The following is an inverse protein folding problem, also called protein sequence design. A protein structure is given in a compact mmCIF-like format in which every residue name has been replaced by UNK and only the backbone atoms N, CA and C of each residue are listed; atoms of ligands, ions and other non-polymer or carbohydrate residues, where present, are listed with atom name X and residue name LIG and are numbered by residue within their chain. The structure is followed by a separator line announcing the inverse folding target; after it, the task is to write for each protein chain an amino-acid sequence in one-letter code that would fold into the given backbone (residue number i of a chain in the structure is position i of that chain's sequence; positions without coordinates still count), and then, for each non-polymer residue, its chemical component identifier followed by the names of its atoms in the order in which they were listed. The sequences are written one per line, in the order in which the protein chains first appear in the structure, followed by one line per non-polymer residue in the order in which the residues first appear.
data_IF_767599556529
#
_entry.id   IF_767599556529
#
_cell.length_a   1.000
_cell.length_b   1.000
_cell.length_c   1.000
_cell.angle_alpha   90.00
_cell.angle_beta   90.00
_cell.angle_gamma   90.00
#
_symmetry.space_group_name_H-M   'P 1'
#
loop_
_entity.id
_entity.type
_entity.pdbx_description
1 polymer ?
#
# COMPACT_ATOMS: atom_id res chain seq x y z
N UNK A 1 12.95 -13.99 32.65
CA UNK A 1 13.17 -12.94 31.10
C UNK A 1 14.61 -12.95 30.15
N UNK A 2 15.01 -13.75 29.15
CA UNK A 2 15.80 -13.44 27.96
C UNK A 2 15.91 -12.55 27.41
N UNK A 3 16.61 -11.65 26.93
CA UNK A 3 16.62 -10.71 26.00
C UNK A 3 16.14 -11.09 24.67
N UNK A 4 15.91 -12.02 23.78
CA UNK A 4 15.13 -12.84 22.56
C UNK A 4 13.66 -12.32 23.10
N UNK A 5 13.66 -12.82 24.08
CA UNK A 5 12.04 -12.54 24.07
C UNK A 5 11.28 -11.51 24.47
N UNK A 6 12.27 -10.59 24.89
CA UNK A 6 12.01 -8.94 24.70
C UNK A 6 12.08 -8.25 23.27
N UNK A 7 13.17 -8.58 22.41
CA UNK A 7 13.46 -8.53 21.10
C UNK A 7 11.90 -8.84 20.46
N UNK A 8 11.64 -10.45 20.21
CA UNK A 8 10.43 -10.74 19.82
C UNK A 8 9.14 -10.10 20.25
N UNK A 9 9.19 -9.67 21.22
CA UNK A 9 8.17 -8.61 22.01
C UNK A 9 7.80 -7.19 21.24
N UNK A 10 8.84 -6.84 21.05
CA UNK A 10 8.90 -5.82 20.40
C UNK A 10 8.89 -5.77 18.82
N UNK A 11 9.34 -6.52 18.55
CA UNK A 11 8.99 -6.90 16.92
C UNK A 11 7.86 -6.96 16.26
N UNK A 12 6.49 -7.79 17.54
CA UNK A 12 5.41 -7.92 17.31
C UNK A 12 4.36 -7.05 17.01
N UNK A 13 5.12 -6.37 18.38
CA UNK A 13 4.17 -4.37 18.66
C UNK A 13 4.14 -3.64 17.51
N UNK A 14 5.50 -4.07 16.81
CA UNK A 14 6.07 -2.77 15.48
C UNK A 14 5.02 -3.38 14.67
N UNK A 15 5.01 -4.77 14.19
CA UNK A 15 4.15 -4.99 12.81
C UNK A 15 2.24 -4.71 13.74
N UNK A 16 2.16 -5.26 14.58
CA UNK A 16 0.99 -5.19 14.78
C UNK A 16 0.31 -3.29 14.53
N UNK A 17 1.66 -2.77 14.88
CA UNK A 17 1.40 -0.70 14.90
C UNK A 17 0.85 -0.92 13.73
N UNK A 18 1.96 -1.31 12.80
CA UNK A 18 2.40 -1.09 11.24
C UNK A 18 0.75 -1.47 10.37
N UNK A 19 0.20 -2.36 10.50
CA UNK A 19 -0.98 -3.16 10.31
C UNK A 19 -2.52 -2.37 10.67
N UNK A 20 -2.23 -1.51 12.12
CA UNK A 20 -3.13 -0.69 12.31
C UNK A 20 -2.85 0.46 12.13
N UNK A 21 -1.90 1.18 11.19
CA UNK A 21 -1.64 2.65 10.40
C UNK A 21 -2.27 1.85 9.60
N UNK A 22 -1.37 0.69 8.25
CA UNK A 22 -2.17 0.67 7.32
C UNK A 22 -3.47 0.50 7.40
N UNK A 23 -4.16 -0.18 8.03
CA UNK A 23 -5.90 -0.05 8.12
C UNK A 23 -6.53 1.00 8.19
N UNK A 24 -5.92 2.00 9.12
CA UNK A 24 -6.03 3.56 9.55
C UNK A 24 -6.35 4.19 7.76
N UNK A 25 -4.96 4.34 7.02
CA UNK A 25 -4.81 4.91 6.01
C UNK A 25 -5.92 4.46 5.13
N UNK A 26 -6.22 3.11 4.37
CA UNK A 26 -7.47 2.31 3.91
C UNK A 26 -8.15 3.28 4.24
N UNK A 27 -8.99 3.27 5.57
CA UNK A 27 -10.48 3.35 5.59
C UNK A 27 -10.44 5.29 5.62
N UNK A 28 -9.22 5.73 5.14
CA UNK A 28 -9.89 7.17 5.09
C UNK A 28 -9.26 7.17 3.56
N UNK A 29 -8.66 7.05 2.94
CA UNK A 29 -8.48 6.78 1.39
C UNK A 29 -9.13 6.17 0.43
N UNK A 30 -9.48 4.67 0.73
CA UNK A 30 -10.21 3.69 -0.03
C UNK A 30 -11.46 4.08 0.20
N UNK A 31 -12.26 5.16 0.09
CA UNK A 31 -13.56 5.39 -0.05
C UNK A 31 -14.31 6.66 -0.90
N UNK A 32 -15.17 7.20 -1.51
CA UNK A 32 -15.60 7.94 -2.74
C UNK A 32 -14.42 8.93 -2.41
N UNK A 33 -14.74 9.62 -1.28
CA UNK A 33 -14.44 11.04 -1.11
C UNK A 33 -12.85 11.45 -0.80
N UNK A 34 -12.19 10.06 -0.39
CA UNK A 34 -10.54 9.93 -0.29
C UNK A 34 -10.20 9.94 -1.52
N UNK A 35 -11.19 9.15 -2.93
CA UNK A 35 -10.48 9.31 -3.89
C UNK A 35 -10.49 11.07 -4.95
N UNK A 36 -11.56 11.28 -4.33
CA UNK A 36 -11.26 13.30 -4.40
C UNK A 36 -10.29 13.70 -3.87
N UNK A 37 -10.25 13.37 -2.50
CA UNK A 37 -8.85 13.91 -1.50
C UNK A 37 -7.17 13.22 -2.55
N UNK A 38 -7.20 12.16 -2.77
CA UNK A 38 -6.24 11.38 -3.74
C UNK A 38 -5.86 12.39 -4.43
N UNK A 39 -6.85 12.74 -5.81
CA UNK A 39 -6.60 13.20 -6.68
C UNK A 39 -6.22 15.15 -6.60
N UNK A 40 -6.52 15.39 -6.06
CA UNK A 40 -5.95 17.18 -5.19
C UNK A 40 -4.49 16.80 -4.43
N UNK A 41 -3.86 15.75 -3.88
CA UNK A 41 -2.87 15.58 -3.21
C UNK A 41 -2.16 15.40 -4.27
N UNK A 42 -2.38 14.87 -5.63
CA UNK A 42 -1.27 14.25 -6.32
C UNK A 42 -1.20 15.21 -7.18
N UNK A 43 -2.18 16.36 -7.82
CA UNK A 43 -2.04 17.67 -8.24
C UNK A 43 -1.11 18.45 -7.61
N UNK A 44 -1.29 18.78 -6.34
CA UNK A 44 -0.30 19.66 -5.12
C UNK A 44 0.87 19.18 -4.90
N UNK A 45 1.29 17.40 -4.99
CA UNK A 45 2.11 17.17 -4.58
C UNK A 45 3.31 17.66 -6.34
N UNK A 46 2.69 17.58 -7.10
CA UNK A 46 3.05 17.46 -8.49
C UNK A 46 3.87 16.39 -9.29
N UNK A 47 3.40 15.15 -8.63
CA UNK A 47 3.13 13.67 -9.06
C UNK A 47 3.43 13.45 -10.04
N UNK A 48 2.85 13.58 -11.25
CA UNK A 48 2.66 13.47 -12.71
C UNK A 48 3.30 14.92 -13.21
N UNK A 49 3.57 15.78 -12.41
CA UNK A 49 4.39 17.03 -13.43
C UNK A 49 5.78 16.98 -13.26
N UNK A 50 6.59 17.69 -14.52
CA UNK A 50 7.85 17.50 -14.34
C UNK A 50 8.33 18.63 -13.68
N UNK A 51 9.47 18.66 -12.85
CA UNK A 51 10.16 19.68 -11.74
C UNK A 51 10.12 20.84 -12.62
N UNK A 52 9.58 22.14 -12.05
CA UNK A 52 9.80 23.03 -12.57
C UNK A 52 11.48 23.49 -13.01
N UNK A 53 12.05 24.28 -13.90
CA UNK A 53 13.56 24.45 -14.50
C UNK A 53 13.47 25.64 -13.48
N UNK A 54 14.97 25.36 -12.70
CA UNK A 54 15.78 26.05 -12.23
C UNK A 54 15.23 26.78 -10.28
N UNK A 55 14.69 25.46 -10.02
CA UNK A 55 14.59 25.28 -8.82
C UNK A 55 16.45 25.32 -7.56
N UNK A 56 15.42 26.36 -6.58
CA UNK A 56 17.01 26.25 -5.57
C UNK A 56 16.97 25.10 -5.30
N UNK A 57 18.21 24.51 -4.12
CA UNK A 57 18.24 23.08 -3.53
C UNK A 57 17.35 23.23 -2.65
N UNK A 58 16.91 24.14 -1.93
CA UNK A 58 15.91 24.51 -1.03
C UNK A 58 14.25 23.86 -1.44
N UNK A 59 13.90 24.62 -2.46
CA UNK A 59 13.07 24.17 -3.19
C UNK A 59 12.36 23.14 -3.46
N UNK A 60 13.62 22.69 -4.35
CA UNK A 60 14.02 21.25 -4.79
C UNK A 60 13.32 20.24 -3.58
N UNK A 61 14.09 20.76 -2.99
CA UNK A 61 14.17 19.27 -1.46
C UNK A 61 12.74 19.60 -0.70
N UNK A 62 11.96 20.58 -0.84
CA UNK A 62 10.35 20.71 -0.19
C UNK A 62 9.57 19.90 -1.15
N UNK A 63 10.01 20.06 -3.01
CA UNK A 63 8.94 19.47 -4.08
C UNK A 63 9.47 18.13 -3.72
N UNK A 64 10.27 17.38 -2.84
CA UNK A 64 10.34 16.48 -3.02
C UNK A 64 9.84 15.34 -1.77
N UNK A 65 10.04 16.10 -0.51
CA UNK A 65 9.15 16.13 0.36
C UNK A 65 8.12 15.70 0.52
N UNK A 66 7.29 16.72 -0.35
CA UNK A 66 6.00 16.53 -0.57
C UNK A 66 5.70 15.28 -1.49
N UNK A 67 6.26 14.61 -2.82
CA UNK A 67 6.60 14.03 -3.25
C UNK A 67 6.36 12.40 -2.66
N UNK A 68 7.65 12.51 -1.47
CA UNK A 68 8.07 11.47 -0.65
C UNK A 68 6.87 10.73 0.28
N UNK A 69 5.98 12.04 0.49
CA UNK A 69 4.67 12.41 1.88
C UNK A 69 3.75 11.56 0.97
N UNK A 70 3.21 12.09 -0.53
CA UNK A 70 2.36 11.30 -1.02
C UNK A 70 2.89 9.97 -1.45
N UNK A 71 3.97 9.41 -1.69
CA UNK A 71 4.37 8.50 -1.64
C UNK A 71 4.28 7.32 -1.14
N UNK A 72 4.29 8.13 0.29
CA UNK A 72 3.67 7.00 1.68
C UNK A 72 2.62 6.85 1.44
N UNK A 73 1.34 7.64 1.46
CA UNK A 73 -0.01 7.42 1.23
C UNK A 73 -0.26 6.21 0.48
N UNK A 74 0.14 6.22 -0.40
CA UNK A 74 0.21 5.60 -1.71
C UNK A 74 0.62 4.31 -1.43
N UNK A 75 1.59 3.95 -0.59
CA UNK A 75 2.73 2.80 -0.39
C UNK A 75 1.48 1.87 0.74
N UNK A 76 0.90 3.21 1.79
CA UNK A 76 -0.19 2.39 2.49
C UNK A 76 -1.10 1.94 2.59
N UNK A 77 -2.20 2.36 1.20
CA UNK A 77 -3.07 1.68 0.58
C UNK A 77 -3.60 0.97 -0.66
N UNK A 78 -2.56 0.73 -1.44
CA UNK A 78 -1.89 -0.08 -2.19
C UNK A 78 -2.26 -1.70 -1.61
N UNK A 79 -2.69 -2.66 -2.30
CA UNK A 79 -2.68 -4.13 -2.32
C UNK A 79 -1.38 -4.45 -2.02
N UNK A 80 -1.02 -5.08 -0.45
CA UNK A 80 0.15 -4.97 -0.19
C UNK A 80 0.61 -6.71 -0.81
N UNK A 81 1.66 -7.13 -1.38
CA UNK A 81 2.11 -8.13 -2.39
C UNK A 81 1.45 -9.68 -1.74
N UNK A 82 1.30 -9.96 0.02
CA UNK A 82 0.20 -10.90 0.27
C UNK A 82 -1.11 -10.64 -0.22
N UNK A 83 -1.67 -9.77 -0.12
CA UNK A 83 -2.94 -9.66 -0.51
C UNK A 83 -3.07 -9.93 -2.01
N UNK A 84 -1.88 -9.54 -3.03
CA UNK A 84 -2.25 -9.43 -4.30
C UNK A 84 -2.07 -11.03 -4.63
N UNK A 85 -1.24 -11.81 -3.81
CA UNK A 85 -0.72 -13.23 -4.19
C UNK A 85 -2.02 -13.78 -3.60
N UNK A 86 -2.64 -13.78 -2.61
CA UNK A 86 -4.59 -14.04 -2.33
C UNK A 86 -5.19 -13.77 -3.43
N UNK A 87 -5.62 -13.23 -4.04
CA UNK A 87 -5.97 -12.84 -5.00
C UNK A 87 -5.72 -13.59 -6.24
N UNK A 88 -4.52 -13.83 -6.50
CA UNK A 88 -3.97 -14.48 -7.44
C UNK A 88 -4.51 -15.77 -7.18
N UNK A 89 -4.22 -16.35 -6.12
CA UNK A 89 -4.34 -17.58 -5.42
C UNK A 89 -6.39 -18.24 -5.64
N UNK A 90 -6.98 -16.94 -5.15
CA UNK A 90 -8.35 -17.39 -5.00
C UNK A 90 -8.97 -16.97 -6.54
N UNK A 91 -8.43 -16.33 -7.43
CA UNK A 91 -8.73 -16.41 -8.63
C UNK A 91 -8.22 -18.01 -9.92
N UNK A 92 -7.25 -18.17 -9.36
CA UNK A 92 -6.78 -19.72 -9.43
C UNK A 92 -7.61 -20.80 -9.49
N UNK A 93 -8.21 -21.00 -8.20
CA UNK A 93 -9.13 -21.86 -7.83
C UNK A 93 -10.57 -21.63 -8.25
N UNK A 94 -11.02 -20.45 -9.05
CA UNK A 94 -12.20 -20.09 -9.83
C UNK A 94 -12.12 -20.49 -11.24
N UNK A 95 -10.55 -20.83 -11.15
CA UNK A 95 -10.57 -21.28 -13.49
C UNK A 95 -10.79 -22.62 -13.03
N UNK A 96 -10.47 -23.39 -12.08
CA UNK A 96 -10.40 -25.02 -12.33
C UNK A 96 -11.71 -25.16 -12.60
N UNK A 97 -11.49 -26.16 -14.21
CA UNK A 97 -12.65 -26.42 -14.69
C UNK A 97 -13.36 -27.68 -13.51
N UNK A 98 -14.51 -27.62 -13.38
CA UNK A 98 -15.42 -28.85 -13.17
C UNK A 98 -14.86 -30.15 -13.51
N UNK A 99 -13.79 -31.20 -13.34
CA UNK A 99 -13.31 -32.12 -13.90
C UNK A 99 -14.77 -33.00 -13.03
N UNK A 100 -15.62 -33.44 -14.04
CA UNK A 100 -16.66 -34.48 -14.07
C UNK A 100 -15.72 -35.56 -14.09
N UNK A 101 -15.90 -36.47 -12.94
CA UNK A 101 -15.40 -38.13 -12.84
C UNK A 101 -15.72 -38.66 -13.98
N UNK A 102 -14.83 -38.70 -15.02
CA UNK A 102 -15.21 -39.40 -16.51
C UNK A 102 -15.49 -41.09 -15.42
N UNK A 103 -17.03 -41.37 -15.99
CA UNK A 103 -17.28 -42.72 -15.69
C UNK A 103 -16.99 -44.03 -16.56
N UNK A 104 -15.98 -44.47 -16.19
CA UNK A 104 -15.36 -45.73 -16.88
C UNK A 104 -16.86 -46.42 -17.69
N UNK A 105 -16.04 -46.60 -19.04
CA UNK A 105 -17.11 -47.93 -20.15
C UNK A 105 -15.72 -48.57 -20.69
#
# INVERSE_FOLDING_TARGET
MTVWSSLRRITSRRRERAAAIERAYRSVFLCPEGEVVLADLAAECGLYQAPPIGLGPRESGYLDGRKALFARILAMIRISPEEHAALQEAARLETLPDIEPEEDF
#
